data_IF_398917567587
#
_entry.id   IF_398917567587
#
_cell.length_a   1.000
_cell.length_b   1.000
_cell.length_c   1.000
_cell.angle_alpha   90.00
_cell.angle_beta   90.00
_cell.angle_gamma   90.00
#
_symmetry.space_group_name_H-M   'P 1'
#
loop_
_entity.id
_entity.type
_entity.pdbx_description
1 polymer ?
#
# COMPACT_ATOMS: atom_id res chain seq x y z
N UNK A 1 -34.24 -21.72 -14.71
CA UNK A 1 -32.84 -20.34 -14.88
C UNK A 1 -31.23 -20.53 -14.90
N UNK A 2 -30.98 -21.05 -15.84
CA UNK A 2 -29.65 -21.52 -14.69
C UNK A 2 -28.74 -20.03 -15.16
N UNK A 3 -28.12 -19.83 -14.30
CA UNK A 3 -26.91 -19.00 -14.13
C UNK A 3 -25.41 -19.31 -14.12
N UNK A 4 -24.99 -19.40 -15.26
CA UNK A 4 -23.28 -19.77 -15.49
C UNK A 4 -22.50 -18.71 -15.40
N UNK A 5 -21.61 -18.65 -14.07
CA UNK A 5 -20.15 -17.89 -14.12
C UNK A 5 -19.50 -18.58 -14.26
N UNK A 6 -18.40 -18.13 -15.27
CA UNK A 6 -16.79 -19.32 -15.81
C UNK A 6 -15.85 -17.86 -15.18
N UNK A 7 -14.81 -18.42 -14.22
CA UNK A 7 -13.94 -18.02 -13.75
C UNK A 7 -12.60 -18.98 -13.25
N UNK A 8 -11.71 -18.27 -14.47
CA UNK A 8 -10.50 -18.90 -14.54
C UNK A 8 -10.89 -20.62 -14.81
N UNK A 9 -11.47 -21.79 -15.78
CA UNK A 9 -11.64 -22.74 -15.98
C UNK A 9 -12.24 -23.40 -15.27
N UNK A 10 -13.05 -22.93 -14.24
CA UNK A 10 -13.80 -24.06 -13.20
C UNK A 10 -15.59 -23.66 -13.55
N UNK A 11 -15.77 -24.35 -13.60
CA UNK A 11 -17.60 -24.22 -14.36
C UNK A 11 -18.07 -24.88 -13.12
N UNK A 12 -19.18 -23.73 -12.33
CA UNK A 12 -19.87 -24.32 -11.31
C UNK A 12 -21.14 -24.37 -11.77
N UNK A 13 -21.93 -25.39 -11.73
CA UNK A 13 -23.61 -25.54 -12.21
C UNK A 13 -24.09 -25.57 -11.07
N UNK A 14 -24.90 -24.28 -10.46
CA UNK A 14 -25.67 -24.86 -9.61
C UNK A 14 -27.35 -24.57 -10.12
N UNK A 15 -27.85 -26.02 -9.82
CA UNK A 15 -29.00 -26.15 -9.97
C UNK A 15 -30.10 -26.03 -8.77
N UNK A 16 -31.53 -24.93 -9.01
CA UNK A 16 -31.77 -24.31 -8.34
C UNK A 16 -33.36 -24.59 -8.71
N UNK A 17 -33.45 -26.02 -7.66
CA UNK A 17 -35.04 -26.49 -7.78
C UNK A 17 -35.58 -25.79 -6.91
N UNK A 18 -36.79 -25.30 -7.16
CA UNK A 18 -37.70 -24.32 -6.66
C UNK A 18 -38.43 -25.66 -5.82
N UNK A 19 -38.31 -25.85 -4.84
CA UNK A 19 -39.30 -26.29 -4.13
C UNK A 19 -39.78 -25.82 -2.44
N UNK A 20 -40.39 -25.09 -2.24
CA UNK A 20 -40.59 -24.05 -0.98
C UNK A 20 -40.31 -25.21 0.44
N UNK A 21 -39.49 -24.80 0.72
CA UNK A 21 -39.09 -24.89 2.37
C UNK A 21 -38.54 -23.81 3.15
N UNK A 22 -39.32 -22.92 4.10
CA UNK A 22 -38.66 -22.32 4.80
C UNK A 22 -37.56 -23.02 6.10
N UNK A 23 -36.24 -23.60 5.35
CA UNK A 23 -35.66 -24.13 7.19
C UNK A 23 -34.69 -22.96 6.89
N UNK A 24 -34.30 -22.90 8.79
CA UNK A 24 -33.24 -21.94 8.97
C UNK A 24 -32.09 -21.89 8.03
N UNK A 25 -31.38 -21.75 7.20
CA UNK A 25 -30.08 -21.70 6.98
C UNK A 25 -29.10 -21.10 7.94
N UNK A 26 -28.77 -22.00 8.82
CA UNK A 26 -27.42 -21.59 9.93
C UNK A 26 -26.27 -21.68 8.83
N UNK A 27 -25.80 -20.26 9.01
CA UNK A 27 -24.52 -20.27 8.13
C UNK A 27 -23.28 -21.42 8.89
N UNK A 28 -23.21 -22.18 7.96
CA UNK A 28 -22.23 -23.15 8.22
C UNK A 28 -20.82 -22.37 8.55
N UNK A 29 -19.92 -22.60 9.61
CA UNK A 29 -18.88 -21.94 9.75
C UNK A 29 -17.57 -22.39 8.83
N UNK A 30 -17.82 -23.59 8.62
CA UNK A 30 -17.02 -24.00 7.56
C UNK A 30 -16.88 -23.82 6.13
N UNK A 31 -17.99 -23.32 5.27
CA UNK A 31 -17.73 -22.59 4.49
C UNK A 31 -17.12 -21.45 4.27
N UNK A 32 -17.14 -20.64 5.31
CA UNK A 32 -16.30 -19.30 5.13
C UNK A 32 -14.89 -19.39 5.10
N UNK A 33 -14.60 -20.43 5.84
CA UNK A 33 -12.69 -20.30 5.97
C UNK A 33 -12.78 -20.92 4.56
N UNK A 34 -13.23 -21.67 3.91
CA UNK A 34 -12.73 -22.22 2.51
C UNK A 34 -12.65 -20.91 1.61
N UNK A 35 -13.38 -19.92 1.52
CA UNK A 35 -13.35 -19.26 0.81
C UNK A 35 -12.29 -18.05 0.86
N UNK A 36 -12.50 -18.03 2.07
CA UNK A 36 -10.92 -16.95 2.71
C UNK A 36 -9.10 -17.87 2.05
N UNK A 37 -9.13 -19.16 2.28
CA UNK A 37 -8.47 -20.09 1.89
C UNK A 37 -8.26 -19.93 0.06
N UNK A 38 -9.26 -19.72 -0.18
CA UNK A 38 -8.94 -19.99 -1.97
C UNK A 38 -8.85 -18.24 -2.12
N UNK A 39 -9.48 -17.51 -1.42
CA UNK A 39 -9.11 -16.05 -1.69
C UNK A 39 -7.64 -15.85 -1.82
N UNK A 40 -6.87 -16.14 -0.66
CA UNK A 40 -5.49 -16.09 -0.05
C UNK A 40 -4.87 -16.94 -1.24
N UNK A 41 -4.60 -18.23 -1.48
CA UNK A 41 -4.45 -19.16 -2.64
C UNK A 41 -4.51 -18.03 -4.11
N UNK A 42 -5.40 -17.47 -4.23
CA UNK A 42 -5.36 -16.91 -5.52
C UNK A 42 -4.78 -15.56 -5.54
N UNK A 43 -4.76 -14.60 -4.41
CA UNK A 43 -3.79 -13.92 -4.30
C UNK A 43 -2.27 -13.84 -4.03
N UNK A 44 -2.10 -15.14 -3.74
CA UNK A 44 -0.48 -15.57 -3.34
C UNK A 44 0.41 -16.07 -4.94
N UNK A 45 -0.89 -16.18 -6.12
CA UNK A 45 -0.25 -16.32 -7.18
C UNK A 45 -0.52 -14.84 -8.36
N UNK A 46 -0.56 -14.00 -7.88
CA UNK A 46 -0.67 -12.70 -8.87
C UNK A 46 0.69 -11.86 -8.29
N UNK A 47 0.94 -12.32 -9.73
CA UNK A 47 2.48 -11.21 -9.57
C UNK A 47 1.79 -9.90 -9.00
N UNK A 48 2.75 -9.33 -8.56
CA UNK A 48 2.55 -8.01 -7.91
C UNK A 48 2.52 -6.75 -8.91
N UNK A 49 1.24 -5.73 -8.49
CA UNK A 49 1.15 -4.69 -10.07
C UNK A 49 2.57 -4.04 -9.94
N UNK A 50 3.44 -3.89 -10.50
CA UNK A 50 4.62 -2.90 -10.86
C UNK A 50 4.27 -1.29 -10.76
N UNK A 51 4.56 -0.90 -10.36
CA UNK A 51 3.87 0.76 -9.85
C UNK A 51 5.02 1.77 -10.58
N UNK A 52 4.21 2.61 -11.43
CA UNK A 52 4.91 3.68 -12.15
C UNK A 52 5.50 4.71 -11.26
N UNK A 53 7.55 4.71 -11.42
CA UNK A 53 7.56 6.15 -10.81
C UNK A 53 6.68 7.38 -10.53
N UNK A 54 6.23 7.72 -11.32
CA UNK A 54 5.30 8.87 -11.40
C UNK A 54 4.45 9.21 -10.27
N UNK A 55 3.89 7.41 -9.55
CA UNK A 55 3.12 7.17 -8.86
C UNK A 55 3.54 7.38 -7.38
N UNK A 56 5.53 7.54 -7.45
CA UNK A 56 5.63 7.35 -6.09
C UNK A 56 5.92 8.81 -5.15
N UNK A 57 4.64 8.97 -4.23
CA UNK A 57 4.40 10.51 -3.84
C UNK A 57 3.85 10.55 -2.55
N UNK A 58 3.57 11.24 -1.71
CA UNK A 58 2.58 11.66 -0.67
C UNK A 58 2.89 12.95 -0.38
N UNK A 59 1.63 14.01 -0.52
CA UNK A 59 1.05 15.49 0.09
C UNK A 59 1.68 16.11 -1.28
N UNK A 60 1.70 15.61 -2.56
CA UNK A 60 2.03 16.26 -3.54
C UNK A 60 3.59 16.15 -4.02
N UNK A 61 4.41 15.56 -2.81
CA UNK A 61 6.21 15.40 -2.77
C UNK A 61 5.86 14.31 -3.76
N UNK A 62 6.95 14.32 -4.72
CA UNK A 62 7.11 13.11 -5.33
C UNK A 62 8.95 12.76 -4.96
N UNK A 63 9.43 11.37 -5.31
CA UNK A 63 10.94 11.04 -5.18
C UNK A 63 11.60 11.95 -6.28
N UNK A 64 12.55 11.96 -6.13
CA UNK A 64 13.59 13.22 -7.16
C UNK A 64 13.41 13.85 -7.53
N UNK A 65 12.22 15.00 -6.58
CA UNK A 65 11.86 16.41 -6.30
C UNK A 65 12.77 17.16 -5.69
N UNK A 66 13.40 18.12 -5.61
CA UNK A 66 14.79 19.28 -4.86
C UNK A 66 13.57 19.74 -3.93
N UNK A 67 14.82 19.80 -2.40
CA UNK A 67 13.86 20.03 -1.12
C UNK A 67 13.43 21.38 -1.48
N UNK A 68 13.62 21.97 -2.11
CA UNK A 68 12.97 23.87 -2.22
C UNK A 68 11.72 23.12 -2.97
N UNK A 69 11.69 22.05 -3.95
CA UNK A 69 10.03 21.95 -4.73
C UNK A 69 9.20 21.68 -3.91
N UNK A 70 9.52 20.59 -2.45
CA UNK A 70 8.94 20.35 -1.59
C UNK A 70 8.71 21.24 -0.16
N UNK A 71 9.43 22.17 -0.01
CA UNK A 71 8.77 22.77 0.55
C UNK A 71 8.26 23.83 0.64
N UNK A 72 7.86 24.23 -1.16
CA UNK A 72 7.07 24.94 -1.91
C UNK A 72 5.81 23.86 -1.74
N UNK A 73 5.19 23.46 -1.54
CA UNK A 73 4.36 22.14 -1.76
C UNK A 73 3.85 22.04 -0.68
N UNK A 74 4.29 21.53 1.03
CA UNK A 74 4.41 21.43 2.22
C UNK A 74 4.25 22.51 3.35
N UNK A 75 4.81 23.53 2.68
CA UNK A 75 5.26 24.99 3.58
C UNK A 75 6.32 24.99 4.43
N UNK A 76 6.41 25.48 5.68
CA UNK A 76 7.58 26.04 6.52
C UNK A 76 7.45 24.26 7.25
N UNK A 77 8.80 23.84 7.35
CA UNK A 77 8.77 22.81 8.25
C UNK A 77 9.19 22.99 10.12
N UNK A 78 8.76 22.27 10.25
CA UNK A 78 8.79 22.16 12.05
C UNK A 78 10.43 21.99 12.34
N UNK A 79 10.87 21.10 11.64
CA UNK A 79 12.42 20.61 11.76
C UNK A 79 12.88 20.90 10.57
N UNK A 80 14.54 20.94 10.43
CA UNK A 80 14.88 21.07 9.12
C UNK A 80 16.64 20.83 9.05
N UNK A 81 16.74 19.53 9.18
CA UNK A 81 18.34 19.06 10.12
C UNK A 81 19.10 18.32 8.26
N UNK A 82 20.44 19.00 8.98
CA UNK A 82 21.32 18.40 7.61
C UNK A 82 22.31 17.57 8.01
N UNK A 83 22.19 16.21 7.75
CA UNK A 83 23.41 15.18 8.61
C UNK A 83 24.22 14.61 7.38
N UNK A 84 25.40 14.41 7.97
CA UNK A 84 26.58 13.46 7.27
C UNK A 84 25.72 11.79 6.84
N UNK A 85 25.78 11.37 5.28
CA UNK A 85 24.81 10.45 5.41
C UNK A 85 26.42 9.09 5.98
N UNK A 86 25.43 8.15 6.19
CA UNK A 86 26.06 6.43 6.29
C UNK A 86 28.01 6.93 5.23
N UNK A 87 29.25 6.74 5.99
CA UNK A 87 30.50 6.34 4.49
C UNK A 87 30.32 5.72 3.78
N UNK A 88 29.53 4.54 3.91
CA UNK A 88 28.89 3.61 2.51
C UNK A 88 28.17 4.27 1.64
N UNK A 89 27.61 5.29 2.09
CA UNK A 89 26.65 6.15 1.18
C UNK A 89 27.63 7.46 0.96
N UNK A 90 28.26 8.16 1.37
CA UNK A 90 28.36 9.51 1.38
C UNK A 90 27.72 10.47 0.69
N UNK A 91 28.33 11.65 1.43
CA UNK A 91 27.07 12.77 0.86
C UNK A 91 26.46 13.12 2.04
N UNK A 92 25.37 14.40 2.13
CA UNK A 92 24.61 14.53 2.65
C UNK A 92 23.02 14.34 2.97
N UNK A 93 21.91 13.99 3.47
CA UNK A 93 20.86 13.85 3.88
C UNK A 93 20.34 15.10 5.01
N UNK A 94 19.26 15.72 4.33
CA UNK A 94 18.23 16.52 4.61
C UNK A 94 16.68 16.18 4.91
N UNK A 95 16.63 16.31 6.57
CA UNK A 95 15.50 15.74 6.72
C UNK A 95 14.53 16.89 7.29
N UNK A 96 12.88 17.12 6.17
CA UNK A 96 11.83 17.85 6.72
C UNK A 96 11.85 17.22 7.26
N UNK A 97 10.73 17.25 8.89
CA UNK A 97 10.23 17.16 9.51
C UNK A 97 8.39 17.90 9.76
N UNK A 98 7.59 17.09 9.50
CA UNK A 98 6.15 17.75 9.59
C UNK A 98 5.29 17.06 10.55
N UNK A 99 4.21 18.12 10.95
CA UNK A 99 3.13 17.03 11.58
C UNK A 99 3.21 15.79 11.20
N UNK A 100 3.41 14.31 11.20
CA UNK A 100 3.35 13.09 10.86
C UNK A 100 3.64 13.06 9.37
N UNK A 101 4.53 13.60 9.44
CA UNK A 101 5.05 13.75 7.90
C UNK A 101 6.64 13.55 7.48
N UNK A 102 7.30 12.97 7.31
CA UNK A 102 8.95 13.00 7.16
C UNK A 102 8.91 13.19 5.45
N UNK A 103 9.95 13.59 5.20
CA UNK A 103 10.68 13.97 3.75
C UNK A 103 12.22 13.85 3.94
N UNK A 104 13.23 12.93 3.56
CA UNK A 104 14.23 12.64 3.84
C UNK A 104 14.74 13.11 2.13
N UNK A 105 15.55 14.11 2.19
CA UNK A 105 16.63 13.67 0.70
C UNK A 105 18.21 13.72 0.79
N UNK A 106 18.73 13.02 0.01
CA UNK A 106 20.09 13.37 -0.08
C UNK A 106 20.17 13.63 -1.29
N UNK A 107 21.78 14.27 -1.16
CA UNK A 107 22.29 15.80 -2.30
C UNK A 107 21.33 16.48 -2.63
N UNK A 108 20.27 17.08 -2.09
CA UNK A 108 19.32 17.93 -2.19
C UNK A 108 17.92 17.19 -3.05
N UNK A 109 17.62 16.06 -3.40
CA UNK A 109 16.63 15.18 -3.96
C UNK A 109 15.80 13.85 -2.78
N UNK A 110 14.85 14.45 -3.14
CA UNK A 110 13.94 13.56 -2.05
C UNK A 110 14.04 12.25 -2.40
N UNK A 111 14.42 11.32 -1.50
CA UNK A 111 14.58 9.93 -1.93
C UNK A 111 13.60 8.70 -0.41
N UNK A 112 12.91 9.37 0.42
CA UNK A 112 12.09 8.91 1.04
C UNK A 112 11.41 10.06 1.79
N UNK A 113 10.10 9.25 1.61
CA UNK A 113 8.60 10.19 2.32
C UNK A 113 8.16 9.15 3.15
N UNK A 114 7.83 9.38 4.54
CA UNK A 114 6.83 8.52 5.32
C UNK A 114 5.35 9.75 5.90
N UNK A 115 4.43 8.94 6.08
CA UNK A 115 3.22 9.58 6.62
C UNK A 115 2.60 8.71 7.91
N UNK A 116 2.06 8.96 8.99
CA UNK A 116 1.29 8.86 9.76
C UNK A 116 0.00 9.55 10.07
N UNK A 117 0.26 10.67 9.40
CA UNK A 117 -1.11 11.81 9.44
C UNK A 117 -1.70 11.63 7.88
N UNK A 118 -3.22 11.38 8.37
CA UNK A 118 -4.40 11.02 7.25
C UNK A 118 -4.49 12.32 6.32
N UNK A 119 -3.85 13.61 6.83
CA UNK A 119 -3.99 14.94 5.89
C UNK A 119 -2.93 14.70 4.30
N UNK A 120 -1.95 13.76 4.62
CA UNK A 120 -1.12 13.30 2.94
C UNK A 120 -1.37 12.01 2.70
N UNK A 121 -1.81 12.50 1.27
CA UNK A 121 -2.34 11.24 0.45
C UNK A 121 -1.19 10.95 -0.49
N UNK A 122 -1.19 9.86 -0.63
CA UNK A 122 -0.42 9.18 -2.12
C UNK A 122 -1.23 9.97 -3.53
N UNK A 123 0.09 10.06 -4.51
CA UNK A 123 -0.49 10.36 -5.49
C UNK A 123 -1.79 9.93 -6.02
N UNK A 124 -2.02 8.84 -5.39
CA UNK A 124 -3.14 8.28 -5.96
C UNK A 124 -4.67 8.23 -5.14
N UNK A 125 -5.06 8.72 -3.96
CA UNK A 125 -5.45 9.11 -3.33
C UNK A 125 -5.57 8.48 -1.92
N UNK A 126 -4.65 7.54 -1.63
CA UNK A 126 -4.61 6.69 -0.43
C UNK A 126 -4.38 7.04 0.76
N UNK A 127 -4.61 6.79 1.96
CA UNK A 127 -3.82 7.84 3.02
C UNK A 127 -4.28 7.37 4.38
N UNK A 128 -3.45 7.40 5.79
CA UNK A 128 -3.60 6.98 6.61
C UNK A 128 -5.04 6.77 7.50
N UNK A 129 -5.67 5.85 7.63
CA UNK A 129 -6.70 5.44 8.04
C UNK A 129 -7.93 4.82 7.03
N UNK A 130 -7.15 5.26 5.63
CA UNK A 130 -8.46 3.81 4.60
C UNK A 130 -8.17 2.53 5.07
N UNK A 131 -9.35 1.90 4.62
CA UNK A 131 -9.80 0.57 4.78
C UNK A 131 -8.47 -0.26 3.94
N UNK A 132 -8.24 -1.26 4.09
CA UNK A 132 -7.52 -2.39 2.97
C UNK A 132 -7.70 -2.65 1.63
N UNK A 133 -8.98 -2.49 1.81
CA UNK A 133 -10.13 -2.87 0.48
C UNK A 133 -9.71 -1.69 -0.12
N UNK A 134 -9.54 -0.66 0.08
CA UNK A 134 -9.43 0.49 -0.66
C UNK A 134 -7.39 0.75 -1.33
N UNK A 135 -6.80 -0.04 -0.39
CA UNK A 135 -5.60 0.05 -0.85
C UNK A 135 -5.25 -0.80 -2.55
N UNK A 136 -5.93 -2.18 -2.11
CA UNK A 136 -6.29 -3.50 -3.21
C UNK A 136 -7.03 -2.82 -4.29
N UNK A 137 -8.04 -1.96 -4.05
CA UNK A 137 -8.60 -1.39 -4.96
C UNK A 137 -7.94 -0.58 -5.87
N UNK A 138 -6.98 0.44 -5.57
CA UNK A 138 -6.10 1.73 -6.18
C UNK A 138 -4.67 0.74 -6.64
N UNK A 139 -4.85 -0.39 -5.97
CA UNK A 139 -2.71 -0.57 -6.51
C UNK A 139 -2.93 -2.08 -6.75
N UNK A 140 -4.02 -2.75 -6.54
CA UNK A 140 -4.47 -3.81 -7.02
C UNK A 140 -3.19 -5.22 -5.74
N UNK A 141 -2.99 -6.12 -5.83
CA UNK A 141 -2.39 -7.04 -4.82
C UNK A 141 -0.70 -6.88 -4.55
N UNK A 142 -0.28 -6.46 -3.54
CA UNK A 142 1.32 -6.09 -3.47
C UNK A 142 1.70 -7.26 -2.82
N UNK A 143 3.38 -7.27 -2.46
CA UNK A 143 3.49 -7.74 -2.14
C UNK A 143 3.70 -8.53 -0.48
N UNK A 144 3.44 -9.11 0.57
CA UNK A 144 2.56 -9.36 1.53
C UNK A 144 3.65 -9.72 2.57
N UNK A 145 4.07 -8.59 3.38
CA UNK A 145 4.70 -9.71 5.08
C UNK A 145 3.94 -9.36 6.23
N UNK A 146 3.63 -10.35 7.18
CA UNK A 146 3.12 -9.49 8.24
C UNK A 146 4.41 -9.99 9.40
N UNK A 147 4.71 -8.80 10.38
CA UNK A 147 5.39 -8.99 11.36
C UNK A 147 4.62 -7.85 12.36
N UNK A 148 4.81 -8.69 13.82
CA UNK A 148 4.14 -8.11 15.14
C UNK A 148 2.81 -7.62 14.92
N UNK A 149 1.83 -8.21 13.97
CA UNK A 149 0.35 -8.09 13.87
C UNK A 149 0.01 -6.93 12.52
N UNK A 150 1.57 -6.64 12.23
CA UNK A 150 1.39 -5.29 11.11
C UNK A 150 1.19 -5.97 10.40
N UNK A 151 0.26 -5.77 8.96
CA UNK A 151 0.63 -6.28 7.56
C UNK A 151 1.24 -5.52 6.65
N UNK A 152 2.06 -5.63 6.19
CA UNK A 152 3.50 -4.31 5.03
C UNK A 152 2.68 -4.93 3.77
N UNK A 153 2.12 -4.26 3.16
CA UNK A 153 2.10 -4.30 1.65
C UNK A 153 3.09 -3.96 0.76
N UNK A 154 3.69 -3.92 0.27
CA UNK A 154 5.07 -3.59 -0.93
C UNK A 154 3.95 -3.32 -2.52
N UNK A 155 4.24 -2.45 -2.62
CA UNK A 155 4.22 -2.01 -4.22
C UNK A 155 5.90 -1.44 -4.97
N UNK A 156 6.41 -2.34 -5.65
CA UNK A 156 8.31 -1.92 -6.59
C UNK A 156 8.15 -0.98 -7.80
N UNK A 157 8.71 -0.51 -7.92
CA UNK A 157 8.95 0.39 -8.74
C UNK A 157 10.52 -0.17 -9.18
N UNK A 158 10.77 -1.98 -9.99
CA UNK A 158 12.28 -2.54 -9.97
C UNK A 158 13.08 -1.34 -10.86
N UNK A 159 12.90 -0.93 -11.97
CA UNK A 159 13.37 0.14 -12.69
C UNK A 159 14.35 1.53 -11.65
N UNK A 160 13.60 1.75 -10.93
CA UNK A 160 14.38 2.88 -9.86
C UNK A 160 14.67 2.07 -8.73
N UNK A 161 14.97 0.56 -8.35
CA UNK A 161 14.74 0.53 -6.84
C UNK A 161 13.78 1.43 -5.98
N UNK A 162 12.43 1.60 -6.69
CA UNK A 162 11.65 2.17 -4.78
C UNK A 162 10.18 1.64 -4.83
N UNK A 163 9.85 1.95 -3.66
CA UNK A 163 8.64 1.32 -3.07
C UNK A 163 8.11 2.30 -2.73
N UNK A 164 6.19 1.78 -3.10
CA UNK A 164 5.32 2.30 -2.03
C UNK A 164 5.17 1.32 -1.00
N UNK A 165 5.27 1.14 0.07
CA UNK A 165 5.24 0.41 1.48
C UNK A 165 3.52 1.15 2.35
N UNK A 166 2.77 0.43 2.52
CA UNK A 166 1.53 0.19 3.28
C UNK A 166 1.71 -0.48 4.36
N UNK A 167 1.75 -0.18 5.51
CA UNK A 167 1.57 -0.77 6.70
C UNK A 167 0.44 -0.68 7.70
N UNK A 168 -0.42 -2.02 7.50
CA UNK A 168 -1.76 -2.12 7.85
C UNK A 168 -2.14 -2.86 9.13
N UNK A 169 -2.60 -2.28 10.18
CA UNK A 169 -2.95 -3.34 10.97
C UNK A 169 -4.55 -2.63 12.15
N UNK A 170 -5.18 -3.76 11.76
CA UNK A 170 -6.62 -4.00 11.83
C UNK A 170 -7.62 -3.45 10.85
N UNK A 171 -7.00 -4.15 9.76
CA UNK A 171 -7.65 -3.50 8.18
C UNK A 171 -7.53 -2.04 7.69
N UNK A 172 -6.77 -1.09 8.75
CA UNK A 172 -6.28 0.37 8.16
C UNK A 172 -5.10 0.56 8.48
N UNK A 173 -5.30 1.40 7.18
CA UNK A 173 -3.44 1.67 7.03
C UNK A 173 -3.14 2.68 8.07
N UNK A 174 -2.03 2.66 8.99
CA UNK A 174 -1.28 3.32 9.82
C UNK A 174 -0.26 4.06 9.62
N UNK A 175 0.19 3.59 8.88
CA UNK A 175 1.55 3.91 7.99
C UNK A 175 1.78 4.03 6.45
N UNK A 176 2.53 5.16 5.51
CA UNK A 176 2.81 5.14 3.73
C UNK A 176 4.03 5.95 4.28
N UNK A 177 4.84 4.79 3.60
CA UNK A 177 6.83 4.91 3.29
C UNK A 177 6.63 4.96 1.76
N UNK A 178 7.03 5.96 0.98
CA UNK A 178 7.67 5.90 -0.27
C UNK A 178 9.65 5.92 -0.09
N UNK A 179 9.85 4.74 -0.67
CA UNK A 179 11.71 5.26 -1.00
C UNK A 179 12.09 4.03 -1.10
N UNK A 180 13.02 3.84 -1.28
CA UNK A 180 14.36 2.36 -1.32
C UNK A 180 13.51 1.33 -0.71
N UNK A 181 14.19 0.23 -0.80
CA UNK A 181 13.49 -0.90 0.40
C UNK A 181 13.76 -1.06 1.65
N UNK A 182 13.04 -1.21 2.11
CA UNK A 182 13.15 -1.57 3.82
C UNK A 182 14.09 -2.38 3.84
N UNK A 183 15.32 -2.85 4.35
CA UNK A 183 16.18 -3.97 4.85
C UNK A 183 15.86 -3.97 6.46
#
# INVERSE_FOLDING_TARGET
>A
MFVTTAVAGITINLAISSLGFAALVRPIPAMNQTVATLERMLSATQKPAALNYSRLGIGGVRLGMSVEEAKRKLGKPQRDETKPAAPAIGGKIRTLSYSGLTVAAWEGKVYLISTTNPKFLTIDGVKVRDNSQKVVKTYGYGSQSVQGGVTRLTYSNDQKASNLILEIKGSRVQKIIVGPPLN
#
